data_IF_926172603035
#
_entry.id   IF_926172603035
#
_cell.length_a   1.000
_cell.length_b   1.000
_cell.length_c   1.000
_cell.angle_alpha   90.00
_cell.angle_beta   90.00
_cell.angle_gamma   90.00
#
_symmetry.space_group_name_H-M   'P 1'
#
loop_
_entity.id
_entity.type
_entity.pdbx_description
1 polymer ?
#
# COMPACT_ATOMS: atom_id res chain seq x y z
N UNK A 1 16.59 12.04 -43.26
CA UNK A 1 16.71 11.40 -42.55
C UNK A 1 16.75 11.73 -41.03
N UNK A 2 17.49 12.96 -40.64
CA UNK A 2 17.25 13.74 -39.87
C UNK A 2 16.23 13.83 -38.47
N UNK A 3 14.80 13.42 -38.87
CA UNK A 3 13.40 13.29 -38.50
C UNK A 3 13.41 12.28 -37.96
N UNK A 4 13.83 10.68 -38.69
CA UNK A 4 13.87 9.32 -38.36
C UNK A 4 14.64 9.47 -36.98
N UNK A 5 16.26 9.70 -37.03
CA UNK A 5 17.12 9.68 -35.84
C UNK A 5 16.25 10.50 -34.56
N UNK A 6 15.55 11.90 -34.70
CA UNK A 6 15.13 11.83 -33.85
C UNK A 6 13.95 11.91 -33.04
N UNK A 7 13.00 11.13 -33.76
CA UNK A 7 12.03 10.11 -33.39
C UNK A 7 12.71 8.45 -32.40
N UNK A 8 13.94 8.18 -33.02
CA UNK A 8 14.53 6.76 -32.59
C UNK A 8 15.21 7.60 -30.95
N UNK A 9 15.74 8.33 -31.17
CA UNK A 9 16.15 8.61 -30.02
C UNK A 9 15.77 9.47 -28.76
N UNK A 10 14.37 10.47 -29.26
CA UNK A 10 12.95 10.25 -28.53
C UNK A 10 12.47 9.11 -27.99
N UNK A 11 12.03 7.96 -28.54
CA UNK A 11 11.63 7.02 -28.13
C UNK A 11 12.80 6.08 -27.24
N UNK A 12 13.58 6.20 -27.39
CA UNK A 12 14.89 5.57 -26.02
C UNK A 12 15.02 6.42 -25.00
N UNK A 13 14.63 7.82 -25.10
CA UNK A 13 14.71 8.58 -24.05
C UNK A 13 13.96 8.77 -23.43
N UNK A 14 12.38 8.51 -23.85
CA UNK A 14 11.50 8.00 -23.13
C UNK A 14 11.12 6.86 -22.26
N UNK A 15 11.98 5.70 -23.27
CA UNK A 15 11.92 4.50 -22.51
C UNK A 15 12.28 4.36 -21.17
N UNK A 16 13.67 5.11 -21.36
CA UNK A 16 14.84 5.57 -20.01
C UNK A 16 14.27 5.81 -19.18
N UNK A 17 13.96 7.17 -19.30
CA UNK A 17 12.63 7.91 -18.30
C UNK A 17 11.59 6.94 -17.67
N UNK A 18 10.59 6.33 -18.20
CA UNK A 18 9.92 5.43 -17.61
C UNK A 18 10.70 4.38 -16.96
N UNK A 19 11.45 3.78 -17.26
CA UNK A 19 12.46 2.80 -16.36
C UNK A 19 12.74 3.32 -15.21
N UNK A 20 13.43 4.24 -15.26
CA UNK A 20 13.83 5.40 -13.81
C UNK A 20 12.60 6.11 -13.09
N UNK A 21 11.42 6.21 -13.53
CA UNK A 21 10.16 6.71 -13.04
C UNK A 21 9.82 5.50 -11.82
N UNK A 22 9.69 4.64 -12.78
CA UNK A 22 9.38 3.38 -11.95
C UNK A 22 10.17 2.69 -11.13
N UNK A 23 11.28 2.43 -11.22
CA UNK A 23 12.66 2.34 -9.79
C UNK A 23 12.35 3.47 -9.28
N UNK A 24 12.48 4.59 -9.06
CA UNK A 24 12.34 5.03 -7.92
C UNK A 24 10.67 5.13 -7.70
N UNK A 25 9.46 5.25 -7.84
CA UNK A 25 8.39 4.80 -7.45
C UNK A 25 8.64 3.41 -6.78
N UNK A 26 8.68 2.50 -7.13
CA UNK A 26 9.31 1.14 -6.56
C UNK A 26 10.09 1.28 -5.60
N UNK A 27 10.96 1.97 -5.77
CA UNK A 27 12.34 2.41 -4.54
C UNK A 27 11.37 3.54 -2.91
N UNK A 28 11.04 3.88 -3.66
CA UNK A 28 10.23 5.17 -2.50
C UNK A 28 8.99 4.36 -1.95
N UNK A 29 8.49 3.19 -2.37
CA UNK A 29 7.36 2.42 -1.67
C UNK A 29 7.89 1.40 -0.88
N UNK A 30 9.00 0.92 -1.12
CA UNK A 30 10.08 0.28 -0.19
C UNK A 30 10.06 1.08 1.11
N UNK A 31 10.23 2.05 0.83
CA UNK A 31 11.55 2.81 1.79
C UNK A 31 10.53 3.46 2.93
N UNK A 32 9.04 3.59 2.09
CA UNK A 32 7.89 4.00 3.12
C UNK A 32 7.78 2.49 3.93
N UNK A 33 7.61 1.17 2.97
CA UNK A 33 7.22 -0.40 4.17
C UNK A 33 8.53 -0.08 5.48
N UNK A 34 9.54 0.44 4.86
CA UNK A 34 10.59 -0.31 6.46
C UNK A 34 10.99 0.98 7.19
N UNK A 35 10.60 2.21 7.07
CA UNK A 35 10.70 3.35 7.73
C UNK A 35 9.46 2.56 8.98
N UNK A 36 8.87 1.80 9.12
CA UNK A 36 8.17 1.50 10.25
C UNK A 36 8.60 -0.16 10.97
N UNK A 37 10.00 -0.31 10.74
CA UNK A 37 10.78 -1.44 11.57
C UNK A 37 10.93 -1.21 12.50
N UNK A 38 11.21 0.06 12.76
CA UNK A 38 11.17 0.47 14.75
C UNK A 38 9.89 0.12 15.10
N UNK A 39 8.47 0.27 14.55
CA UNK A 39 7.50 -0.38 15.44
C UNK A 39 7.84 -2.17 15.61
N UNK A 40 8.03 -3.06 14.87
CA UNK A 40 8.37 -4.63 14.53
C UNK A 40 9.32 -4.86 15.43
N UNK A 41 10.37 -3.84 16.43
CA UNK A 41 11.52 -4.13 16.89
C UNK A 41 11.00 -4.06 18.79
N UNK A 42 9.68 -2.92 18.47
CA UNK A 42 9.17 -2.21 20.29
C UNK A 42 8.17 -3.63 20.56
N UNK A 43 8.79 -4.61 21.36
CA UNK A 43 7.67 -6.06 21.35
C UNK A 43 6.26 -5.27 22.23
N UNK A 44 5.99 -3.83 22.76
CA UNK A 44 4.89 -4.01 23.46
C UNK A 44 3.64 -3.56 21.82
N UNK A 45 4.29 -2.51 21.01
CA UNK A 45 3.33 -2.44 19.94
C UNK A 45 3.27 -3.76 19.46
N UNK A 46 4.05 -4.79 18.88
CA UNK A 46 4.06 -6.14 18.37
C UNK A 46 2.55 -6.48 19.24
N UNK A 47 2.80 -6.53 20.63
CA UNK A 47 1.53 -7.42 21.55
C UNK A 47 0.12 -6.03 21.13
N UNK A 48 0.71 -5.39 20.77
CA UNK A 48 -0.68 -4.20 20.44
C UNK A 48 -1.56 -4.72 19.48
N UNK A 49 -0.31 -4.65 18.21
CA UNK A 49 -0.78 -4.99 17.07
C UNK A 49 -1.60 -6.79 16.85
N UNK A 50 -0.94 -7.05 17.55
CA UNK A 50 -1.22 -8.80 17.48
C UNK A 50 -2.80 -8.88 18.21
N UNK A 51 -3.16 -7.73 19.37
CA UNK A 51 -4.30 -7.90 19.86
C UNK A 51 -5.54 -6.97 19.38
N UNK A 52 -4.76 -5.73 18.17
CA UNK A 52 -5.50 -5.05 18.16
C UNK A 52 -6.34 -5.88 16.47
N UNK A 53 -5.29 -6.86 16.13
CA UNK A 53 -5.81 -8.05 14.27
C UNK A 53 -6.46 -8.74 14.70
N UNK A 54 -6.69 -9.26 16.03
CA UNK A 54 -7.49 -10.76 16.91
C UNK A 54 -8.53 -9.90 17.49
N UNK A 55 -8.61 -8.79 18.24
CA UNK A 55 -9.75 -8.55 19.25
C UNK A 55 -9.31 -7.39 19.23
N UNK A 56 -9.97 -6.20 18.64
CA UNK A 56 -10.03 -4.74 18.42
C UNK A 56 -10.69 -4.32 19.80
N UNK A 57 -11.47 -4.77 19.90
CA UNK A 57 -12.66 -4.36 20.99
C UNK A 57 -11.96 -4.02 22.71
N UNK A 58 -10.90 -5.38 23.22
CA UNK A 58 -10.43 -5.45 23.96
C UNK A 58 -9.35 -3.87 23.95
N UNK A 59 -8.79 -3.09 23.06
CA UNK A 59 -7.98 -1.85 23.07
C UNK A 59 -8.38 -0.58 23.66
N UNK A 60 -7.72 -0.24 24.44
CA UNK A 60 -8.31 1.43 25.05
C UNK A 60 -8.66 1.95 24.16
N UNK A 61 -9.03 3.30 24.03
CA UNK A 61 -8.80 4.28 23.20
C UNK A 61 -7.65 5.09 22.71
N UNK A 62 -6.70 5.19 23.81
CA UNK A 62 -5.20 5.40 23.02
C UNK A 62 -5.02 4.17 22.17
N UNK A 63 -5.02 3.12 22.49
CA UNK A 63 -4.32 1.66 22.18
C UNK A 63 -4.99 1.88 20.53
N UNK A 64 -6.51 1.74 20.44
CA UNK A 64 -7.07 1.95 19.29
C UNK A 64 -6.86 3.25 18.55
N UNK A 65 -6.72 4.30 18.80
CA UNK A 65 -5.68 5.32 18.51
C UNK A 65 -4.26 4.98 17.68
N UNK A 66 -3.56 4.70 18.67
CA UNK A 66 -2.23 3.75 17.67
C UNK A 66 -2.17 2.95 17.11
N UNK A 67 -3.01 1.72 16.89
CA UNK A 67 -3.33 0.65 16.06
C UNK A 67 -3.83 1.68 14.55
N UNK A 68 -5.19 1.94 14.92
CA UNK A 68 -5.81 2.36 13.74
C UNK A 68 -5.11 3.09 12.77
N UNK A 69 -4.00 4.41 13.38
CA UNK A 69 -2.67 5.09 12.67
C UNK A 69 -2.38 4.01 11.96
N UNK A 70 -1.54 3.20 12.34
CA UNK A 70 -0.44 2.62 11.74
C UNK A 70 -1.12 1.42 10.46
N UNK A 71 -2.27 1.06 10.71
CA UNK A 71 -3.04 0.65 9.59
C UNK A 71 -3.40 1.30 8.72
N UNK A 72 -4.07 2.88 8.60
CA UNK A 72 -4.46 3.95 8.00
C UNK A 72 -3.16 4.11 7.07
N UNK A 73 -1.98 4.29 7.91
CA UNK A 73 -0.76 4.01 7.10
C UNK A 73 -0.24 3.11 6.38
N UNK A 74 -0.39 1.32 6.28
CA UNK A 74 -0.58 0.57 5.60
C UNK A 74 -1.76 0.71 4.50
N UNK A 75 -2.92 0.94 4.40
CA UNK A 75 -3.69 1.50 3.92
C UNK A 75 -3.21 2.79 2.54
N UNK A 76 -2.55 3.59 3.49
CA UNK A 76 -2.05 5.11 2.49
C UNK A 76 -0.74 4.17 1.28
N UNK A 77 -0.30 2.97 1.54
CA UNK A 77 1.06 2.78 1.03
C UNK A 77 0.14 1.59 0.03
N UNK A 78 -0.83 0.72 0.26
CA UNK A 78 -1.45 0.35 -0.49
C UNK A 78 -1.86 0.83 -1.91
N UNK A 79 -2.63 2.40 -1.40
CA UNK A 79 -3.39 3.10 -2.32
C UNK A 79 -2.46 3.22 -3.03
N UNK A 80 -0.84 4.24 -2.61
CA UNK A 80 0.06 4.60 -3.65
C UNK A 80 0.47 3.61 -4.37
N UNK A 81 0.76 2.16 -3.59
CA UNK A 81 0.88 1.18 -4.72
C UNK A 81 -0.12 0.98 -6.45
N UNK A 82 -1.25 0.77 -5.44
CA UNK A 82 -2.86 0.83 -6.50
C UNK A 82 -2.52 2.01 -7.82
N UNK A 83 -2.37 3.28 -7.07
CA UNK A 83 -2.39 4.56 -7.91
C UNK A 83 -0.97 4.21 -8.72
N UNK A 84 0.06 4.09 -8.61
CA UNK A 84 1.05 3.41 -9.18
C UNK A 84 0.99 2.09 -10.29
N UNK A 85 0.08 1.41 -9.83
CA UNK A 85 -0.16 0.37 -10.93
C UNK A 85 -1.78 0.89 -12.01
N UNK A 86 -2.13 1.41 -11.59
CA UNK A 86 -3.64 2.12 -12.39
C UNK A 86 -3.16 2.83 -13.54
N UNK A 87 -1.95 3.43 -12.94
CA UNK A 87 -0.98 4.69 -14.40
C UNK A 87 -0.20 3.89 -15.04
N UNK A 88 0.22 2.56 -14.76
CA UNK A 88 1.50 2.06 -15.26
C UNK A 88 3.01 1.83 -14.71
N UNK A 89 3.01 2.88 -14.11
CA UNK A 89 4.30 3.15 -13.53
C UNK A 89 4.96 2.40 -12.44
N UNK A 90 3.76 1.19 -11.89
CA UNK A 90 4.35 0.09 -10.67
C UNK A 90 4.44 -0.88 -11.47
N UNK A 91 5.12 -2.21 -11.33
CA UNK A 91 5.76 -3.02 -11.96
C UNK A 91 4.52 -4.18 -11.77
N UNK A 92 3.89 -5.05 -12.69
CA UNK A 92 2.36 -5.61 -12.44
C UNK A 92 3.08 -6.94 -11.71
N UNK A 93 3.97 -7.30 -11.71
CA UNK A 93 4.34 -8.50 -10.70
C UNK A 93 4.65 -7.89 -9.45
N UNK A 94 5.19 -6.82 -9.32
CA UNK A 94 5.47 -6.41 -8.08
C UNK A 94 3.96 -6.00 -7.90
N UNK A 95 3.42 -5.39 -8.22
CA UNK A 95 2.24 -5.19 -7.27
C UNK A 95 0.92 -6.63 -7.28
N UNK A 96 1.32 -7.42 -7.99
CA UNK A 96 0.67 -8.43 -7.80
C UNK A 96 0.65 -9.30 -6.40
N UNK A 97 2.10 -8.79 -6.01
CA UNK A 97 2.77 -9.49 -5.23
C UNK A 97 2.12 -8.88 -3.50
N UNK A 98 2.38 -7.33 -3.66
CA UNK A 98 1.59 -6.61 -3.05
C UNK A 98 0.55 -6.41 -2.48
N UNK A 99 -0.02 -6.28 -3.87
CA UNK A 99 -1.85 -6.67 -3.79
C UNK A 99 -2.28 -8.07 -2.91
N UNK A 100 -1.96 -9.28 -3.48
CA UNK A 100 -1.80 -10.19 -2.00
C UNK A 100 -1.30 -10.16 -0.78
N UNK A 101 -0.48 -9.76 -0.22
CA UNK A 101 -0.16 -9.41 0.87
C UNK A 101 -1.62 -8.64 1.37
N UNK A 102 -1.83 -7.22 1.08
CA UNK A 102 -2.37 -6.46 2.03
C UNK A 102 -3.65 -6.97 1.59
N UNK A 103 -4.55 -7.92 0.79
CA UNK A 103 -5.82 -8.26 0.88
C UNK A 103 -5.76 -9.32 1.81
N UNK A 104 -4.82 -10.04 2.04
CA UNK A 104 -4.68 -11.16 2.82
C UNK A 104 -4.94 -10.94 4.27
N UNK A 105 -4.17 -9.67 4.75
CA UNK A 105 -4.73 -8.52 6.29
C UNK A 105 -5.81 -7.62 6.33
N UNK A 106 -6.51 -7.73 4.92
CA UNK A 106 -7.58 -7.31 5.55
C UNK A 106 -8.64 -8.22 5.98
N UNK A 107 -8.36 -9.14 6.15
CA UNK A 107 -9.08 -10.56 6.66
C UNK A 107 -9.22 -10.18 7.83
N UNK A 108 -8.52 -9.38 9.13
CA UNK A 108 -8.16 -9.47 10.09
C UNK A 108 -9.19 -8.41 10.50
N UNK A 109 -9.89 -8.74 11.73
CA UNK A 109 -10.95 -7.95 12.86
C UNK A 109 -10.56 -6.43 12.97
N UNK A 110 -9.35 -6.14 13.34
CA UNK A 110 -8.84 -4.66 13.32
C UNK A 110 -8.75 -3.92 12.32
N UNK A 111 -8.15 -5.02 11.23
CA UNK A 111 -7.81 -4.04 9.62
C UNK A 111 -9.37 -3.86 9.39
N UNK A 112 -10.35 -4.35 9.60
CA UNK A 112 -11.94 -4.19 8.96
C UNK A 112 -12.67 -3.26 9.67
N UNK A 113 -12.46 -3.17 11.31
CA UNK A 113 -12.80 -2.45 11.70
C UNK A 113 -12.47 -0.90 10.95
N UNK A 114 -10.80 -0.82 10.99
CA UNK A 114 -10.18 0.43 10.40
C UNK A 114 -10.93 0.93 9.07
N UNK A 115 -10.70 0.27 8.35
CA UNK A 115 -11.76 0.27 6.90
C UNK A 115 -12.98 0.70 6.79
N UNK A 116 -13.42 0.25 7.44
CA UNK A 116 -15.27 0.41 7.93
C UNK A 116 -14.84 2.06 8.58
N UNK A 117 -14.21 2.10 9.39
CA UNK A 117 -13.90 4.07 10.06
C UNK A 117 -13.76 4.75 8.79
N UNK A 118 -12.58 4.31 7.84
CA UNK A 118 -11.92 5.79 7.37
C UNK A 118 -11.71 5.01 5.82
N UNK A 119 -12.43 4.21 5.62
CA UNK A 119 -12.57 3.76 3.59
C UNK A 119 -12.42 5.28 3.04
N UNK A 120 -13.35 6.31 3.61
CA UNK A 120 -13.54 7.38 3.31
C UNK A 120 -12.49 8.44 2.64
N UNK A 121 -11.78 7.61 3.10
CA UNK A 121 -10.42 8.46 3.31
C UNK A 121 -9.76 8.41 1.90
N UNK A 122 -9.69 7.43 1.28
CA UNK A 122 -8.73 7.11 0.20
C UNK A 122 -10.33 7.20 -0.98
N UNK A 123 -9.74 6.77 -2.55
CA UNK A 123 -10.16 7.53 -3.91
C UNK A 123 -11.53 5.82 -3.73
N UNK A 124 -12.32 6.32 -4.61
CA UNK A 124 -13.48 5.29 -5.05
C UNK A 124 -13.15 4.22 -5.66
N UNK A 125 -12.40 4.28 -6.76
CA UNK A 125 -11.86 3.15 -7.60
C UNK A 125 -10.53 1.87 -6.17
N UNK A 126 -9.85 2.72 -5.26
CA UNK A 126 -9.07 1.97 -4.41
C UNK A 126 -10.32 0.90 -3.62
N UNK A 127 -11.43 2.03 -2.94
CA UNK A 127 -12.33 1.31 -1.78
C UNK A 127 -12.75 0.36 -2.87
N UNK A 128 -13.43 0.29 -3.91
CA UNK A 128 -14.14 -0.59 -4.46
C UNK A 128 -13.34 -2.26 -4.65
N UNK A 129 -11.54 -1.91 -4.62
CA UNK A 129 -10.67 -3.18 -4.84
C UNK A 129 -10.43 -3.90 -3.42
N UNK A 130 -10.24 -2.67 -2.65
CA UNK A 130 -10.33 -3.29 -1.27
C UNK A 130 -11.67 -4.05 -0.82
N UNK A 131 -12.71 -3.35 -1.23
CA UNK A 131 -14.21 -4.15 -0.67
C UNK A 131 -14.29 -5.52 -1.60
N UNK A 132 -13.61 -5.66 -2.62
CA UNK A 132 -13.94 -7.00 -3.44
C UNK A 132 -13.04 -8.03 -2.26
N UNK A 133 -11.63 -7.51 -2.05
CA UNK A 133 -10.85 -8.51 -1.00
C UNK A 133 -11.73 -8.86 0.21
N UNK A 134 -12.10 -7.59 1.17
CA UNK A 134 -12.60 -8.00 2.26
C UNK A 134 -13.98 -8.88 2.06
N UNK A 135 -14.58 -9.03 0.96
CA UNK A 135 -15.64 -9.77 0.92
C UNK A 135 -15.65 -11.39 0.27
N UNK A 136 -14.15 -11.81 0.16
CA UNK A 136 -13.36 -13.04 0.13
C UNK A 136 -13.03 -13.58 1.67
N UNK A 137 -13.23 -12.75 2.49
CA UNK A 137 -13.39 -13.11 3.98
C UNK A 137 -14.76 -13.36 4.27
#
# INVERSE_FOLDING_TARGET
>A
MAVVVSIIYLAQQIQENTAAVTFETNRGLLELQFQHDAWDQDPVLVELMQRGDTLPESLSSVEWAQYSRRWALRYNVWWLAYSGFSKGTLDPDLWAGWNASYAESTCLPGAKRVWEERRHWWSTPFQRMVDQHGASC
#
